data_IF_942116436838
#
_entry.id   IF_942116436838
#
_cell.length_a   1.000
_cell.length_b   1.000
_cell.length_c   1.000
_cell.angle_alpha   90.00
_cell.angle_beta   90.00
_cell.angle_gamma   90.00
#
_symmetry.space_group_name_H-M   'P 1'
#
loop_
_entity.id
_entity.type
_entity.pdbx_description
1 polymer ?
#
# COMPACT_ATOMS: atom_id res chain seq x y z
N UNK A 1 65.28 11.24 21.84
CA UNK A 1 64.77 10.75 20.98
C UNK A 1 63.60 9.59 21.56
N UNK A 2 62.02 10.55 21.41
CA UNK A 2 60.93 10.06 20.90
C UNK A 2 59.60 11.03 21.07
N UNK A 3 59.65 11.33 19.74
CA UNK A 3 58.62 12.71 19.89
C UNK A 3 57.78 12.75 18.16
N UNK A 4 58.36 11.42 17.64
CA UNK A 4 57.71 11.44 16.06
C UNK A 4 56.49 10.28 15.78
N UNK A 5 56.36 9.69 17.16
CA UNK A 5 55.40 8.54 17.02
C UNK A 5 53.98 8.90 17.38
N UNK A 6 54.09 10.23 17.74
CA UNK A 6 52.26 10.47 18.48
C UNK A 6 52.11 11.54 17.49
N UNK A 7 52.22 11.92 16.18
CA UNK A 7 52.16 12.93 15.19
C UNK A 7 51.51 12.02 14.11
N UNK A 8 51.79 10.49 13.89
CA UNK A 8 51.28 9.97 12.42
C UNK A 8 50.25 9.32 13.06
N UNK A 9 50.12 8.71 14.78
CA UNK A 9 48.69 7.83 14.58
C UNK A 9 47.48 9.23 14.89
N UNK A 10 47.31 10.40 14.98
CA UNK A 10 46.80 11.35 14.51
C UNK A 10 46.13 11.39 13.08
N UNK A 11 47.04 11.66 12.11
CA UNK A 11 46.41 12.09 10.98
C UNK A 11 46.10 10.77 10.35
N UNK A 12 46.77 9.54 10.86
CA UNK A 12 45.80 8.48 10.37
C UNK A 12 44.55 8.30 10.91
N UNK A 13 44.17 8.69 11.91
CA UNK A 13 42.82 8.76 12.95
C UNK A 13 41.62 9.76 12.02
N UNK A 14 42.10 10.81 11.28
CA UNK A 14 41.52 11.78 11.40
C UNK A 14 41.31 11.55 9.10
N UNK A 15 42.24 10.79 8.75
CA UNK A 15 41.65 10.08 7.81
C UNK A 15 40.81 8.88 7.39
N UNK A 16 40.87 7.99 8.54
CA UNK A 16 40.10 6.79 9.03
C UNK A 16 38.40 7.42 9.07
N UNK A 17 38.47 8.81 9.58
CA UNK A 17 36.49 9.23 10.16
C UNK A 17 35.97 9.94 8.68
N UNK A 18 36.71 10.32 7.79
CA UNK A 18 36.31 10.99 6.39
C UNK A 18 35.45 10.06 5.31
N UNK A 19 35.71 8.39 5.40
CA UNK A 19 34.84 7.72 4.89
C UNK A 19 33.91 6.67 4.65
N UNK A 20 33.33 7.47 6.34
CA UNK A 20 31.95 6.35 7.19
C UNK A 20 30.71 7.36 6.67
N UNK A 21 30.69 8.36 6.34
CA UNK A 21 29.38 9.42 6.27
C UNK A 21 29.35 9.65 4.79
N UNK A 22 29.21 9.25 3.66
CA UNK A 22 28.26 8.80 2.34
C UNK A 22 27.01 8.23 2.87
N UNK A 23 26.10 9.41 3.23
CA UNK A 23 24.96 8.88 3.47
C UNK A 23 24.36 9.86 2.13
N UNK A 24 24.35 8.75 1.17
CA UNK A 24 24.04 9.84 -0.19
C UNK A 24 22.64 10.17 0.18
N UNK A 25 22.24 11.28 -0.17
CA UNK A 25 21.29 11.76 -0.30
C UNK A 25 20.89 11.38 -1.76
N UNK A 26 20.20 10.71 -1.86
CA UNK A 26 19.44 9.85 -2.44
C UNK A 26 18.59 11.00 -3.55
N UNK A 27 19.63 11.92 -4.28
CA UNK A 27 18.23 12.83 -5.26
C UNK A 27 17.21 12.25 -5.64
N UNK A 28 16.23 12.96 -5.58
CA UNK A 28 15.12 11.98 -5.84
C UNK A 28 15.13 11.58 -7.42
N UNK A 29 15.08 10.70 -8.33
CA UNK A 29 15.39 10.50 -9.35
C UNK A 29 13.82 11.31 -10.09
N UNK A 30 14.45 12.09 -10.67
CA UNK A 30 13.60 13.10 -11.10
C UNK A 30 13.38 12.03 -13.03
N UNK A 31 13.42 11.00 -13.13
CA UNK A 31 13.10 9.59 -13.85
C UNK A 31 11.57 9.74 -14.21
N UNK A 32 10.80 10.58 -14.57
CA UNK A 32 9.34 10.19 -14.72
C UNK A 32 9.02 9.00 -15.35
N UNK A 33 8.51 8.14 -15.04
CA UNK A 33 7.91 6.71 -15.60
C UNK A 33 5.89 7.13 -14.84
N UNK A 34 5.37 7.35 -16.15
CA UNK A 34 3.62 7.07 -16.07
C UNK A 34 3.41 6.09 -16.38
N UNK A 35 2.20 5.26 -15.51
CA UNK A 35 2.53 4.26 -15.91
C UNK A 35 0.49 3.74 -15.29
N UNK A 36 -0.46 3.87 -16.37
CA UNK A 36 -1.68 3.80 -16.17
C UNK A 36 -2.24 4.87 -15.06
N UNK A 37 -3.24 4.59 -14.47
CA UNK A 37 -3.74 5.51 -13.02
C UNK A 37 -3.09 4.54 -11.86
N UNK A 38 -2.28 5.17 -11.04
CA UNK A 38 -1.92 4.78 -9.74
C UNK A 38 -2.20 5.06 -8.47
N UNK A 39 -2.53 4.18 -7.59
CA UNK A 39 -2.86 4.70 -6.04
C UNK A 39 -1.49 5.20 -5.33
N UNK A 40 -1.60 6.22 -4.44
CA UNK A 40 -1.05 6.63 -3.77
C UNK A 40 -0.84 5.88 -2.74
N UNK A 41 0.58 5.51 -2.48
CA UNK A 41 1.16 4.62 -1.15
C UNK A 41 1.66 5.30 -0.04
N UNK A 42 1.99 4.86 1.05
CA UNK A 42 3.09 5.22 2.10
C UNK A 42 4.03 5.64 1.11
N UNK A 43 5.60 6.52 1.61
CA UNK A 43 6.56 6.66 0.58
C UNK A 43 7.45 5.18 1.14
N UNK A 44 8.09 4.66 0.33
CA UNK A 44 9.24 3.39 0.92
C UNK A 44 9.78 3.27 -0.34
N UNK A 45 10.75 2.42 -0.23
CA UNK A 45 11.82 2.15 -0.91
C UNK A 45 12.26 0.60 -1.27
N UNK A 46 11.71 0.59 -2.82
CA UNK A 46 12.31 -0.34 -3.56
C UNK A 46 13.85 -1.02 -3.63
N UNK A 47 14.56 -2.31 -3.46
CA UNK A 47 15.93 -2.59 -3.87
C UNK A 47 15.27 -3.10 -5.61
N UNK A 48 15.91 -2.95 -6.22
CA UNK A 48 16.36 -3.28 -7.77
C UNK A 48 17.60 -3.12 -8.04
N UNK A 49 18.10 -4.44 -8.80
CA UNK A 49 19.47 -4.55 -8.88
C UNK A 49 20.57 -3.68 -7.91
N UNK A 50 20.68 -4.47 -6.71
CA UNK A 50 21.03 -3.31 -5.87
C UNK A 50 20.92 -1.84 -5.39
N UNK A 51 20.08 -1.08 -6.45
CA UNK A 51 20.23 0.10 -5.71
C UNK A 51 18.72 0.13 -5.63
N UNK A 52 18.71 1.37 -4.53
CA UNK A 52 17.03 1.89 -3.94
C UNK A 52 16.20 2.34 -4.43
N UNK A 53 15.29 2.44 -4.86
CA UNK A 53 14.62 3.71 -5.72
C UNK A 53 13.27 4.21 -4.69
N UNK A 54 12.90 5.16 -4.81
CA UNK A 54 11.79 5.76 -3.57
C UNK A 54 10.60 5.50 -4.70
N UNK A 55 9.52 5.41 -4.01
CA UNK A 55 8.47 4.65 -4.52
C UNK A 55 6.95 5.44 -3.61
N UNK A 56 6.35 5.65 -4.06
CA UNK A 56 4.83 6.41 -3.31
C UNK A 56 3.85 5.87 -4.28
N UNK A 57 3.68 5.31 -5.19
CA UNK A 57 2.46 5.04 -5.68
C UNK A 57 2.79 3.74 -6.41
N UNK A 58 1.51 2.99 -6.58
CA UNK A 58 1.19 1.78 -6.70
C UNK A 58 0.39 1.18 -8.13
N UNK A 59 0.74 0.98 -9.37
CA UNK A 59 -0.19 0.89 -9.79
C UNK A 59 -1.12 -0.44 -10.49
N UNK A 60 -1.98 -0.03 -10.38
CA UNK A 60 -3.09 -1.02 -10.91
C UNK A 60 -3.48 -1.98 -12.15
N UNK A 61 -3.68 -3.39 -12.73
CA UNK A 61 -3.91 -3.28 -14.03
C UNK A 61 -4.73 -4.45 -14.10
N UNK A 62 -6.18 -4.89 -14.74
CA UNK A 62 -6.81 -5.66 -14.22
C UNK A 62 -6.05 -7.10 -15.21
N UNK A 63 -6.09 -8.41 -14.97
CA UNK A 63 -5.44 -9.19 -15.74
C UNK A 63 -6.48 -9.31 -16.55
N UNK A 64 -5.52 -9.22 -18.48
CA UNK A 64 -5.99 -9.20 -19.78
C UNK A 64 -6.10 -7.81 -20.18
N UNK A 65 -5.70 -7.02 -19.27
CA UNK A 65 -5.65 -5.58 -20.20
C UNK A 65 -4.58 -5.09 -20.32
N UNK A 66 -4.26 -4.14 -21.19
CA UNK A 66 -3.10 -3.90 -21.58
C UNK A 66 -2.31 -2.70 -20.54
N UNK A 67 -1.36 -3.25 -19.99
CA UNK A 67 -0.53 -2.12 -18.94
C UNK A 67 0.29 -1.57 -20.19
N UNK A 68 0.09 -0.20 -19.70
CA UNK A 68 0.38 1.38 -20.91
C UNK A 68 1.26 1.54 -19.91
N UNK A 69 2.94 1.94 -20.68
CA UNK A 69 3.79 2.76 -19.58
C UNK A 69 4.58 3.62 -20.85
N UNK A 70 5.26 5.14 -20.32
CA UNK A 70 5.84 5.62 -20.93
C UNK A 70 6.81 6.54 -19.81
N UNK A 71 8.26 6.02 -20.36
CA UNK A 71 9.02 6.97 -19.70
C UNK A 71 9.36 8.80 -20.16
N UNK A 72 9.04 9.44 -19.59
CA UNK A 72 9.04 10.98 -19.53
C UNK A 72 10.30 11.69 -18.93
N UNK A 73 11.02 10.44 -18.39
CA UNK A 73 12.50 11.32 -18.05
C UNK A 73 13.60 9.57 -17.63
N UNK A 74 14.40 9.86 -17.59
CA UNK A 74 15.64 10.81 -17.97
C UNK A 74 16.09 10.87 -19.35
N UNK A 75 16.57 11.56 -20.57
CA UNK A 75 16.08 11.90 -21.54
C UNK A 75 16.95 10.56 -22.43
N UNK A 76 17.93 10.08 -21.69
CA UNK A 76 18.76 8.38 -22.48
C UNK A 76 17.77 6.90 -21.84
N UNK A 77 16.68 6.94 -22.02
CA UNK A 77 16.11 6.05 -21.95
C UNK A 77 16.11 5.06 -23.44
N UNK A 78 16.10 3.74 -23.18
CA UNK A 78 16.65 3.21 -24.40
C UNK A 78 15.68 1.70 -24.42
N UNK A 79 14.98 1.50 -23.09
CA UNK A 79 14.05 0.62 -22.75
C UNK A 79 12.81 0.89 -21.74
N UNK A 80 11.83 -0.20 -21.50
CA UNK A 80 11.19 -0.34 -20.66
C UNK A 80 10.66 -1.96 -20.26
N UNK A 81 11.16 -2.11 -19.27
CA UNK A 81 11.19 -3.82 -18.86
C UNK A 81 10.26 -4.61 -17.64
N UNK A 82 9.24 -5.63 -17.87
CA UNK A 82 8.20 -6.09 -16.96
C UNK A 82 9.44 -6.96 -16.09
N UNK A 83 9.22 -6.95 -15.23
CA UNK A 83 9.94 -7.96 -13.99
C UNK A 83 9.03 -8.56 -13.34
N UNK A 84 9.04 -10.01 -12.66
CA UNK A 84 8.07 -10.43 -12.01
C UNK A 84 8.68 -10.07 -10.40
N UNK A 85 8.07 -10.71 -8.90
CA UNK A 85 8.48 -10.43 -7.88
C UNK A 85 10.09 -10.88 -7.89
N UNK A 86 10.12 -12.04 -8.48
CA UNK A 86 11.35 -12.57 -8.17
C UNK A 86 12.99 -12.01 -8.78
N UNK A 87 12.39 -10.63 -9.60
CA UNK A 87 13.60 -10.22 -10.80
C UNK A 87 13.64 -10.96 -11.93
N UNK A 88 12.91 -11.41 -12.34
CA UNK A 88 13.39 -12.34 -13.29
C UNK A 88 12.35 -11.52 -14.52
N UNK A 89 13.06 -11.13 -15.62
CA UNK A 89 12.63 -10.59 -16.65
C UNK A 89 11.41 -10.78 -17.63
N UNK A 90 10.25 -10.55 -17.75
CA UNK A 90 9.30 -10.64 -18.02
C UNK A 90 8.33 -10.41 -19.27
N UNK A 91 9.06 -9.22 -19.50
CA UNK A 91 9.31 -8.68 -20.94
C UNK A 91 10.25 -7.43 -21.22
N UNK A 92 10.87 -7.43 -22.56
CA UNK A 92 11.57 -6.50 -22.39
C UNK A 92 11.12 -5.44 -23.51
N UNK A 93 10.61 -3.73 -23.86
CA UNK A 93 10.64 -3.38 -24.70
C UNK A 93 11.66 -2.10 -24.62
N UNK A 94 12.17 -2.24 -26.08
CA UNK A 94 13.06 -1.06 -26.50
C UNK A 94 12.15 0.41 -26.46
N UNK A 95 12.12 1.10 -26.15
CA UNK A 95 11.43 2.47 -26.08
C UNK A 95 12.51 3.38 -25.75
N UNK A 96 12.02 4.45 -26.75
CA UNK A 96 12.57 6.38 -26.49
C UNK A 96 11.75 6.85 -25.38
N UNK A 97 12.42 8.02 -25.05
CA UNK A 97 11.73 9.20 -24.15
C UNK A 97 10.37 9.83 -24.55
N UNK A 98 9.65 9.70 -24.12
CA UNK A 98 8.56 9.41 -24.36
C UNK A 98 7.22 8.94 -25.42
N UNK A 99 7.77 7.60 -25.62
CA UNK A 99 7.26 6.55 -26.49
C UNK A 99 6.33 5.83 -25.16
N UNK A 100 5.06 5.36 -26.03
CA UNK A 100 4.60 4.85 -25.09
C UNK A 100 4.75 3.54 -25.47
N UNK A 101 4.77 1.97 -24.20
CA UNK A 101 4.95 0.95 -24.68
C UNK A 101 3.77 0.25 -24.27
N UNK A 102 3.78 -1.22 -24.82
CA UNK A 102 2.75 -1.96 -24.01
C UNK A 102 2.85 -3.53 -23.63
N UNK A 103 2.25 -3.68 -22.50
CA UNK A 103 2.90 -5.36 -22.01
C UNK A 103 1.37 -6.29 -21.95
N UNK A 104 1.06 -6.83 -22.74
CA UNK A 104 -0.06 -7.98 -22.75
C UNK A 104 0.11 -8.59 -20.85
N UNK A 105 -0.75 -8.15 -20.35
CA UNK A 105 -1.20 -9.16 -18.94
C UNK A 105 -2.10 -10.46 -18.62
N UNK A 106 -2.44 -10.80 -20.04
CA UNK A 106 -3.56 -12.14 -20.15
C UNK A 106 -2.67 -13.16 -19.74
N UNK A 107 -1.65 -13.28 -20.11
CA UNK A 107 -0.70 -14.52 -19.40
C UNK A 107 0.64 -14.50 -18.26
N UNK A 108 0.04 -13.35 -17.90
CA UNK A 108 0.52 -12.46 -16.59
C UNK A 108 -0.56 -13.71 -15.15
N UNK A 109 -0.02 -13.91 -14.12
CA UNK A 109 -0.44 -14.45 -12.78
C UNK A 109 -0.68 -13.53 -12.28
N UNK A 110 -2.00 -13.46 -11.95
CA UNK A 110 -2.34 -12.01 -10.70
C UNK A 110 -1.01 -12.03 -9.58
N UNK A 111 -0.67 -11.17 -9.07
CA UNK A 111 0.41 -10.37 -8.23
C UNK A 111 1.28 -9.42 -8.62
N UNK A 112 2.37 -9.13 -7.70
CA UNK A 112 3.40 -8.07 -7.39
C UNK A 112 4.22 -8.16 -8.98
N UNK A 113 4.54 -6.97 -9.78
CA UNK A 113 5.41 -6.99 -10.75
C UNK A 113 6.21 -5.07 -10.57
N UNK A 114 7.15 -5.57 -11.26
CA UNK A 114 8.12 -4.28 -11.34
C UNK A 114 8.13 -3.93 -13.03
N UNK A 115 7.50 -2.31 -13.28
CA UNK A 115 8.57 -2.23 -14.60
C UNK A 115 9.38 -1.10 -14.55
N UNK A 116 10.36 -1.40 -14.84
CA UNK A 116 11.99 -0.71 -14.84
C UNK A 116 12.53 0.11 -16.58
N UNK A 117 12.81 0.98 -16.10
CA UNK A 117 13.36 2.09 -17.24
C UNK A 117 14.85 1.84 -16.93
N UNK A 118 15.74 1.35 -18.76
CA UNK A 118 17.22 1.60 -18.54
C UNK A 118 17.54 2.10 -19.55
N UNK A 119 18.96 2.72 -19.18
CA UNK A 119 19.89 3.38 -20.92
C UNK A 119 20.53 2.39 -21.41
N UNK A 120 21.04 2.87 -22.45
CA UNK A 120 21.76 2.51 -23.45
C UNK A 120 22.77 1.36 -23.07
N UNK A 121 23.48 1.58 -21.86
CA UNK A 121 24.11 0.92 -20.85
C UNK A 121 23.73 -0.50 -20.60
N UNK A 122 21.95 -0.69 -20.33
CA UNK A 122 21.70 -1.48 -19.13
C UNK A 122 21.52 -1.32 -18.07
N UNK A 123 22.11 0.50 -17.62
CA UNK A 123 21.68 0.76 -16.14
C UNK A 123 19.73 0.99 -16.18
N UNK A 124 20.01 0.73 -14.41
CA UNK A 124 18.58 1.19 -14.46
C UNK A 124 18.25 2.71 -13.95
N UNK A 125 17.18 3.37 -14.38
CA UNK A 125 17.15 4.77 -14.00
C UNK A 125 15.89 5.18 -13.38
N UNK A 126 14.73 4.33 -13.50
CA UNK A 126 13.50 4.50 -12.80
C UNK A 126 12.97 3.25 -12.09
N UNK A 127 12.06 3.06 -11.25
CA UNK A 127 11.22 1.76 -11.00
C UNK A 127 10.52 2.09 -10.22
N UNK A 128 8.70 1.40 -11.07
CA UNK A 128 7.64 1.29 -10.85
C UNK A 128 7.20 0.17 -10.28
N UNK A 129 6.20 -0.18 -9.03
CA UNK A 129 5.87 -1.27 -8.67
C UNK A 129 3.96 -1.14 -9.58
N UNK A 130 3.96 -2.29 -9.81
CA UNK A 130 2.72 -2.56 -10.52
C UNK A 130 2.51 -3.81 -10.00
N UNK A 131 0.75 -4.05 -9.85
CA UNK A 131 -0.62 -4.77 -9.10
C UNK A 131 -0.82 -5.58 -10.06
N UNK A 132 -0.55 -6.48 -11.19
CA UNK A 132 -1.53 -7.45 -11.87
C UNK A 132 -2.41 -8.24 -10.96
N UNK A 133 -4.09 -7.40 -10.69
CA UNK A 133 -5.21 -7.83 -10.47
C UNK A 133 -5.89 -8.84 -10.73
N UNK A 134 -6.29 -10.22 -9.97
CA UNK A 134 -6.85 -11.16 -9.81
C UNK A 134 -8.43 -10.91 -9.32
N UNK A 135 -8.51 -9.76 -8.89
CA UNK A 135 -9.70 -9.31 -8.01
C UNK A 135 -10.14 -7.61 -8.15
N UNK A 136 -11.31 -7.49 -7.97
CA UNK A 136 -11.29 -5.75 -8.32
C UNK A 136 -12.12 -5.55 -6.68
N UNK A 137 -11.36 -5.03 -5.93
CA UNK A 137 -11.72 -4.24 -5.00
C UNK A 137 -12.48 -2.84 -4.45
N UNK A 138 -12.96 -2.60 -3.75
CA UNK A 138 -13.61 -1.64 -3.25
C UNK A 138 -13.73 -1.30 -1.96
N UNK A 139 -13.57 -0.11 -1.78
CA UNK A 139 -13.37 0.76 -0.57
C UNK A 139 -14.61 1.41 0.03
N UNK A 140 -14.83 1.49 1.20
CA UNK A 140 -16.00 2.28 1.48
C UNK A 140 -16.16 2.68 3.60
N UNK A 141 -16.17 3.81 3.47
CA UNK A 141 -16.02 4.02 5.13
C UNK A 141 -17.40 5.04 5.94
N UNK A 142 -17.75 4.35 6.57
CA UNK A 142 -18.75 5.74 7.78
C UNK A 142 -17.89 5.65 9.38
N UNK A 143 -18.59 6.54 9.36
CA UNK A 143 -18.31 7.27 11.32
C UNK A 143 -18.96 5.39 11.96
N UNK A 144 -18.51 5.22 13.29
CA UNK A 144 -19.35 4.57 13.90
C UNK A 144 -20.09 5.74 15.10
N UNK A 145 -21.20 5.33 15.17
CA UNK A 145 -22.50 6.19 15.82
C UNK A 145 -21.84 6.28 17.52
N UNK A 146 -21.18 4.94 18.12
CA UNK A 146 -21.05 4.89 19.72
C UNK A 146 -19.38 5.38 19.86
N UNK A 147 -18.66 5.69 18.91
CA UNK A 147 -17.53 6.50 19.54
C UNK A 147 -16.51 7.57 18.40
N UNK A 148 -16.62 8.78 18.91
CA UNK A 148 -15.73 9.93 18.08
C UNK A 148 -14.12 9.37 17.71
N UNK A 149 -14.73 9.74 16.26
CA UNK A 149 -13.36 9.61 15.70
C UNK A 149 -13.01 7.49 15.44
N UNK A 150 -14.00 6.62 16.22
CA UNK A 150 -14.26 5.31 15.42
C UNK A 150 -14.66 5.21 14.01
N UNK A 151 -14.09 4.49 13.14
CA UNK A 151 -13.97 4.49 11.90
C UNK A 151 -13.91 2.96 11.41
N UNK A 152 -15.35 2.54 10.74
CA UNK A 152 -15.33 1.16 10.00
C UNK A 152 -15.51 1.55 8.48
N UNK A 153 -14.47 0.55 8.40
CA UNK A 153 -14.23 0.25 6.58
C UNK A 153 -14.87 -0.50 6.13
N UNK A 154 -15.68 -0.68 4.91
CA UNK A 154 -16.00 -2.07 4.26
C UNK A 154 -15.40 -2.38 3.19
N UNK A 155 -14.94 -3.48 3.12
CA UNK A 155 -14.27 -4.05 1.57
C UNK A 155 -15.11 -4.75 1.06
N UNK A 156 -15.21 -4.67 -0.44
CA UNK A 156 -16.14 -5.87 -0.85
C UNK A 156 -14.89 -6.15 -2.20
N UNK A 157 -14.84 -6.86 -2.60
CA UNK A 157 -13.51 -7.82 -3.15
C UNK A 157 -14.86 -8.96 -4.00
N UNK A 158 -14.79 -8.75 -5.39
CA UNK A 158 -14.88 -9.69 -6.79
C UNK A 158 -13.71 -10.44 -7.49
N UNK A 159 -13.83 -11.43 -7.49
CA UNK A 159 -12.84 -12.27 -8.84
C UNK A 159 -13.19 -11.58 -9.70
N UNK A 160 -11.83 -11.16 -10.54
CA UNK A 160 -12.04 -10.82 -11.96
C UNK A 160 -11.53 -11.82 -13.20
N UNK A 161 -10.55 -12.69 -12.18
CA UNK A 161 -9.35 -13.58 -13.37
C UNK A 161 -9.55 -14.69 -11.87
N UNK A 162 -9.00 -15.88 -12.33
CA UNK A 162 -9.27 -17.66 -11.75
C UNK A 162 -8.03 -17.18 -11.04
N UNK A 163 -8.07 -16.93 -9.64
CA UNK A 163 -7.15 -17.22 -8.73
C UNK A 163 -6.98 -17.75 -7.47
N UNK A 164 -6.21 -18.17 -6.72
CA UNK A 164 -6.51 -18.47 -5.16
C UNK A 164 -7.13 -18.41 -4.75
N UNK A 165 -7.76 -18.50 -3.48
CA UNK A 165 -8.68 -17.83 -2.84
C UNK A 165 -7.65 -16.84 -1.75
N UNK A 166 -8.18 -15.60 -1.43
CA UNK A 166 -7.85 -14.35 -0.70
C UNK A 166 -7.62 -14.95 0.66
N UNK A 167 -6.33 -14.85 0.90
CA UNK A 167 -5.79 -14.88 2.88
C UNK A 167 -6.44 -13.78 4.07
N UNK A 168 -5.81 -12.89 3.31
CA UNK A 168 -5.89 -11.29 4.27
C UNK A 168 -6.04 -10.18 3.07
N UNK A 169 -7.17 -9.42 3.95
CA UNK A 169 -7.63 -8.38 3.46
C UNK A 169 -7.40 -7.28 4.64
N UNK A 170 -7.15 -6.06 4.17
CA UNK A 170 -6.35 -4.77 4.66
C UNK A 170 -7.11 -3.81 3.99
N UNK A 171 -7.19 -2.79 4.95
CA UNK A 171 -7.28 -1.07 4.75
C UNK A 171 -5.96 -0.38 5.42
N UNK A 172 -5.57 0.23 4.25
CA UNK A 172 -4.24 0.97 4.82
C UNK A 172 -4.74 2.27 4.82
N UNK A 173 -4.16 2.85 5.59
CA UNK A 173 -4.52 4.44 6.24
C UNK A 173 -3.30 4.82 6.41
N UNK A 174 -3.00 6.26 5.56
CA UNK A 174 -2.14 7.25 5.85
C UNK A 174 -2.13 8.70 6.04
N UNK A 175 -1.47 9.15 7.01
CA UNK A 175 -1.16 10.89 6.65
C UNK A 175 0.27 10.81 7.03
N UNK A 176 1.08 11.54 5.83
CA UNK A 176 2.48 11.71 5.67
C UNK A 176 3.28 10.71 5.83
N UNK A 177 3.65 10.38 6.61
CA UNK A 177 4.51 9.26 7.27
C UNK A 177 4.26 8.72 8.31
N UNK A 178 3.02 8.79 8.49
CA UNK A 178 2.03 7.74 9.57
C UNK A 178 1.31 7.22 9.19
N UNK A 179 1.35 5.39 9.28
CA UNK A 179 0.65 4.71 8.51
C UNK A 179 0.49 3.45 9.24
N UNK A 180 -1.01 3.24 9.01
CA UNK A 180 -2.29 2.27 10.03
C UNK A 180 -2.64 1.13 9.08
N UNK A 181 -2.31 -0.05 9.17
CA UNK A 181 -3.39 -1.49 8.66
C UNK A 181 -3.61 -1.87 9.40
N UNK A 182 -5.09 -1.70 8.94
CA UNK A 182 -6.39 -2.39 9.69
C UNK A 182 -6.63 -3.49 9.53
N UNK A 183 -6.63 -4.21 10.02
CA UNK A 183 -6.93 -6.15 9.33
C UNK A 183 -8.77 -6.07 9.08
N UNK A 184 -9.08 -6.76 8.56
CA UNK A 184 -10.07 -7.12 8.11
C UNK A 184 -10.63 -8.57 8.36
N UNK A 185 -12.10 -8.73 9.32
CA UNK A 185 -12.80 -9.92 8.94
C UNK A 185 -13.63 -10.15 7.76
N UNK A 186 -13.72 -11.70 7.40
CA UNK A 186 -15.00 -11.60 6.46
C UNK A 186 -16.07 -11.31 7.16
N UNK A 187 -17.25 -10.72 6.23
CA UNK A 187 -18.22 -10.68 7.33
C UNK A 187 -19.84 -11.41 6.32
N UNK A 188 -19.40 -11.06 5.10
CA UNK A 188 -20.01 -12.10 4.26
C UNK A 188 -19.28 -12.54 2.88
N UNK A 189 -19.73 -12.86 2.11
CA UNK A 189 -19.13 -13.52 0.81
C UNK A 189 -18.90 -12.29 0.31
N UNK A 190 -17.44 -12.38 -0.53
CA UNK A 190 -16.89 -10.70 -0.90
C UNK A 190 -16.76 -9.70 0.11
N UNK A 191 -17.33 -9.46 1.20
CA UNK A 191 -17.32 -8.59 1.69
C UNK A 191 -16.57 -8.58 3.38
N UNK A 192 -15.51 -7.86 3.27
CA UNK A 192 -14.64 -7.95 4.94
C UNK A 192 -15.18 -6.21 5.45
N UNK A 193 -15.10 -6.30 6.82
CA UNK A 193 -15.18 -5.22 7.62
C UNK A 193 -14.02 -4.95 8.89
N UNK A 194 -13.68 -4.01 8.89
CA UNK A 194 -12.64 -3.30 10.34
C UNK A 194 -13.01 -2.07 10.32
N UNK A 195 -12.51 -2.02 11.78
CA UNK A 195 -12.31 -0.85 12.81
C UNK A 195 -11.07 -0.01 13.05
N UNK A 196 -11.01 1.11 13.13
CA UNK A 196 -10.50 1.84 13.76
C UNK A 196 -10.18 2.98 14.61
N UNK A 197 -9.74 3.61 15.20
CA UNK A 197 -9.47 5.01 15.97
C UNK A 197 -8.62 5.73 15.16
N UNK A 198 -8.93 7.22 14.90
CA UNK A 198 -8.02 7.59 14.36
C UNK A 198 -8.48 9.02 14.81
N UNK A 199 -7.36 10.01 14.68
CA UNK A 199 -7.47 10.97 15.46
C UNK A 199 -8.09 12.37 14.29
N UNK A 200 -8.47 13.50 14.73
CA UNK A 200 -8.62 14.06 13.29
C UNK A 200 -7.45 14.90 12.61
N UNK A 201 -8.18 14.88 11.75
CA UNK A 201 -7.51 15.68 10.19
C UNK A 201 -7.57 14.67 8.87
N UNK A 202 -7.00 14.54 8.09
CA UNK A 202 -7.21 14.13 6.70
C UNK A 202 -6.33 12.69 6.34
N UNK A 203 -6.58 12.03 5.87
CA UNK A 203 -5.79 10.47 5.67
C UNK A 203 -6.48 10.08 4.24
N UNK A 204 -5.32 9.78 3.57
CA UNK A 204 -5.42 8.99 2.42
C UNK A 204 -5.53 7.31 2.83
N UNK A 205 -6.10 6.91 2.21
CA UNK A 205 -6.61 4.92 1.90
C UNK A 205 -7.03 4.58 0.99
N UNK A 206 -6.70 3.23 0.98
CA UNK A 206 -6.97 2.32 0.46
C UNK A 206 -6.67 0.66 0.59
N UNK A 207 -7.80 0.19 0.52
CA UNK A 207 -7.59 -1.88 0.10
C UNK A 207 -7.27 -2.20 -0.11
N UNK A 208 -6.54 -3.54 0.44
CA UNK A 208 -5.61 -4.43 -0.65
C UNK A 208 -5.90 -5.96 -0.19
N UNK A 209 -6.23 -6.63 -1.15
CA UNK A 209 -6.11 -8.36 -1.02
C UNK A 209 -4.95 -8.97 -1.23
N UNK A 210 -5.06 -10.18 -0.80
CA UNK A 210 -3.39 -10.58 -0.56
C UNK A 210 -3.90 -12.05 -0.65
N UNK A 211 -2.85 -12.91 -1.39
CA UNK A 211 -2.69 -14.56 -1.91
C UNK A 211 -1.52 -15.14 -1.29
N UNK A 212 -1.17 -15.55 -0.39
CA UNK A 212 0.28 -15.99 -0.22
C UNK A 212 1.47 -15.48 0.31
N UNK A 213 0.52 -14.38 0.71
CA UNK A 213 1.28 -12.50 0.77
C UNK A 213 1.41 -11.63 0.10
N UNK A 214 1.20 -11.66 -1.29
CA UNK A 214 1.36 -11.45 -2.72
C UNK A 214 -0.11 -10.48 -2.83
N UNK A 215 0.39 -9.27 -3.54
CA UNK A 215 -0.87 -8.33 -3.93
C UNK A 215 -1.72 -8.99 -4.92
N UNK A 216 -2.78 -9.62 -5.12
CA UNK A 216 -3.92 -9.38 -6.41
C UNK A 216 -5.00 -8.91 -6.53
N UNK A 217 -5.21 -7.59 -5.43
CA UNK A 217 -6.54 -7.17 -5.49
C UNK A 217 -5.87 -5.61 -5.05
N UNK A 218 -6.27 -4.67 -5.32
CA UNK A 218 -5.98 -2.99 -4.71
C UNK A 218 -7.26 -2.32 -5.41
N UNK A 219 -7.72 -1.28 -3.89
CA UNK A 219 -8.62 -0.17 -4.33
C UNK A 219 -8.24 0.74 -4.45
N UNK A 220 -9.15 1.99 -5.80
CA UNK A 220 -8.55 3.19 -5.43
C UNK A 220 -8.34 3.94 -4.23
N UNK A 221 -7.39 4.70 -4.25
CA UNK A 221 -7.15 5.75 -3.40
C UNK A 221 -8.52 6.41 -3.24
N UNK A 222 -8.72 6.95 -1.99
CA UNK A 222 -9.82 7.93 -1.56
C UNK A 222 -9.21 8.46 -0.08
N UNK A 223 -9.77 10.21 -0.45
CA UNK A 223 -9.17 10.45 0.67
C UNK A 223 -10.27 10.75 1.73
N UNK A 224 -10.13 10.86 3.18
CA UNK A 224 -11.14 11.03 4.50
C UNK A 224 -11.04 11.88 5.11
N UNK A 225 -11.56 13.15 5.53
CA UNK A 225 -11.48 13.89 6.45
C UNK A 225 -12.04 13.30 7.83
N UNK A 226 -11.53 14.05 9.00
CA UNK A 226 -11.80 13.26 10.57
C UNK A 226 -11.87 15.05 10.96
N UNK A 227 -13.30 15.71 11.55
CA UNK A 227 -12.81 16.52 11.98
C UNK A 227 -13.33 16.56 13.33
N UNK A 228 -12.03 17.35 14.35
CA UNK A 228 -12.32 17.37 15.62
C UNK A 228 -13.84 17.94 16.28
N UNK A 229 -14.80 17.36 16.86
CA UNK A 229 -15.28 18.03 17.86
C UNK A 229 -15.40 19.16 18.50
N UNK A 230 -15.89 20.16 18.52
CA UNK A 230 -16.13 20.98 19.52
C UNK A 230 -17.05 20.59 20.74
N UNK A 231 -16.28 20.14 21.62
CA UNK A 231 -16.82 20.20 22.77
C UNK A 231 -18.01 20.50 23.18
N UNK A 232 -19.27 20.81 22.62
CA UNK A 232 -20.40 21.78 23.03
C UNK A 232 -20.63 21.72 24.75
N UNK A 233 -19.82 22.45 25.16
CA UNK A 233 -19.73 22.81 26.94
C UNK A 233 -21.62 22.56 26.80
N UNK A 234 -21.89 21.81 27.77
CA UNK A 234 -23.28 21.54 28.46
C UNK A 234 -23.27 23.07 29.33
N UNK A 235 -23.84 23.86 28.92
CA UNK A 235 -23.83 24.62 29.36
C UNK A 235 -25.40 24.25 30.11
N UNK A 236 -25.43 23.85 31.42
CA UNK A 236 -26.84 23.59 32.36
C UNK A 236 -27.47 24.63 33.01
N UNK A 237 -28.29 24.75 31.59
CA UNK A 237 -29.20 26.32 31.87
C UNK A 237 -30.04 25.97 31.60
N UNK A 238 -30.83 25.43 33.31
CA UNK A 238 -32.11 24.65 34.14
C UNK A 238 -32.81 26.15 33.80
N UNK A 239 -33.92 26.75 33.03
CA UNK A 239 -34.96 27.59 33.23
C UNK A 239 -36.18 26.51 32.39
N UNK A 240 -36.82 26.02 33.31
CA UNK A 240 -38.09 25.45 32.95
C UNK A 240 -39.44 27.08 32.37
N UNK A 241 -39.78 26.46 31.32
CA UNK A 241 -40.88 27.58 30.74
C UNK A 241 -41.45 26.07 30.29
N UNK A 242 -42.62 25.88 30.99
CA UNK A 242 -43.85 24.83 30.16
C UNK A 242 -44.31 25.52 29.01
N UNK A 243 -44.37 25.62 28.20
CA UNK A 243 -46.12 25.56 26.96
C UNK A 243 -46.34 24.55 25.98
N UNK A 244 -47.79 24.10 26.40
CA UNK A 244 -48.44 23.31 25.75
C UNK A 244 -49.49 23.49 25.15
N UNK A 245 -50.88 23.26 24.36
CA UNK A 245 -50.00 22.66 23.22
C UNK A 245 -50.49 23.01 21.59
N UNK A 246 -50.46 22.66 20.37
CA UNK A 246 -51.26 22.56 19.23
C UNK A 246 -51.15 21.31 18.40
N UNK A 247 -51.89 20.44 18.32
CA UNK A 247 -52.10 19.37 17.38
C UNK A 247 -52.45 19.41 15.77
N UNK A 248 -51.83 18.98 14.86
CA UNK A 248 -51.73 19.02 13.31
C UNK A 248 -51.36 17.77 12.74
N UNK A 249 -52.41 16.89 12.30
CA UNK A 249 -52.83 16.26 11.19
C UNK A 249 -51.77 14.95 10.35
N UNK A 250 -52.09 13.54 11.05
CA UNK A 250 -52.01 12.92 10.05
C UNK A 250 -52.42 12.76 8.64
N UNK A 251 -51.54 12.27 8.07
CA UNK A 251 -51.69 12.24 6.80
C UNK A 251 -50.95 10.79 6.21
N UNK A 252 -52.33 9.80 5.96
CA UNK A 252 -52.28 8.64 5.36
C UNK A 252 -51.94 8.51 3.97
N UNK A 253 -50.89 7.67 3.91
CA UNK A 253 -50.94 7.46 2.48
C UNK A 253 -50.18 5.64 2.37
N UNK A 254 -51.11 5.53 1.13
CA UNK A 254 -51.51 3.82 0.78
C UNK A 254 -50.57 2.77 0.60
N UNK A 255 -50.69 1.45 0.44
CA UNK A 255 -50.35 0.48 0.07
C UNK A 255 -50.08 0.29 -1.84
N UNK A 256 -49.27 -0.18 -2.24
CA UNK A 256 -49.52 -1.30 -3.24
C UNK A 256 -48.51 -2.16 -3.61
N UNK A 257 -48.61 -3.52 -3.76
CA UNK A 257 -48.25 -4.71 -3.96
C UNK A 257 -48.19 -4.53 -5.20
N UNK A 258 -47.27 -5.06 -6.08
CA UNK A 258 -46.86 -6.00 -6.88
C UNK A 258 -45.69 -7.18 -6.97
N UNK A 259 -46.26 -8.22 -7.44
CA UNK A 259 -45.64 -9.70 -7.13
C UNK A 259 -44.96 -10.37 -8.43
N UNK A 260 -44.18 -11.06 -8.02
CA UNK A 260 -43.84 -12.59 -8.72
C UNK A 260 -43.24 -12.35 -10.24
N UNK A 261 -42.17 -13.01 -10.42
CA UNK A 261 -41.88 -13.91 -11.45
C UNK A 261 -40.50 -14.66 -10.91
N UNK A 262 -40.67 -16.18 -10.78
CA UNK A 262 -39.50 -16.70 -10.80
C UNK A 262 -38.98 -17.52 -12.44
N UNK A 263 -38.02 -17.43 -12.49
CA UNK A 263 -37.68 -18.31 -14.03
C UNK A 263 -36.56 -19.02 -13.70
N UNK A 264 -36.51 -20.57 -13.97
CA UNK A 264 -36.01 -21.56 -13.97
C UNK A 264 -34.40 -21.85 -14.54
N UNK A 265 -33.72 -22.58 -14.21
CA UNK A 265 -31.98 -23.76 -14.81
C UNK A 265 -32.42 -23.90 -16.35
N UNK A 266 -31.68 -24.62 -16.91
CA UNK A 266 -30.94 -25.41 -16.93
C UNK A 266 -29.44 -25.72 -17.55
N UNK A 267 -28.65 -26.39 -16.83
CA UNK A 267 -27.19 -26.92 -17.09
C UNK A 267 -26.57 -27.04 -18.68
N UNK A 268 -25.54 -26.78 -18.79
CA UNK A 268 -24.78 -27.87 -20.33
C UNK A 268 -23.48 -27.85 -19.63
N UNK A 269 -22.64 -29.05 -19.23
CA UNK A 269 -21.44 -29.78 -19.08
C UNK A 269 -20.96 -29.88 -20.16
N UNK A 270 -19.57 -29.03 -20.49
CA UNK A 270 -18.55 -30.32 -21.28
C UNK A 270 -17.24 -30.20 -21.16
N UNK A 271 -16.83 -31.67 -20.72
CA UNK A 271 -15.35 -31.77 -20.44
C UNK A 271 -14.51 -31.80 -21.58
N UNK A 272 -12.95 -31.84 -21.38
CA UNK A 272 -11.84 -31.88 -22.24
C UNK A 272 -10.72 -31.81 -21.64
N UNK A 273 -10.91 -33.03 -21.46
CA UNK A 273 -8.96 -33.45 -21.17
C UNK A 273 -8.14 -33.49 -22.53
N UNK A 274 -6.91 -33.21 -22.06
CA UNK A 274 -6.10 -33.49 -22.75
C UNK A 274 -4.34 -33.34 -21.93
N UNK A 275 -3.67 -34.54 -21.92
CA UNK A 275 -2.39 -35.12 -20.99
C UNK A 275 -1.25 -34.02 -22.04
N UNK A 276 -0.07 -34.19 -21.54
CA UNK A 276 1.15 -33.99 -22.25
C UNK A 276 1.89 -33.45 -21.75
N UNK A 277 3.16 -34.72 -21.42
CA UNK A 277 4.69 -34.41 -21.42
C UNK A 277 5.39 -32.81 -21.30
N UNK A 278 6.48 -32.96 -20.00
CA UNK A 278 7.23 -33.40 -20.09
C UNK A 278 8.68 -33.45 -20.80
N UNK A 279 9.34 -31.94 -20.25
CA UNK A 279 11.13 -31.70 -20.73
C UNK A 279 11.49 -30.91 -19.43
N UNK A 280 12.16 -31.99 -19.23
CA UNK A 280 13.96 -31.42 -18.27
C UNK A 280 14.69 -30.29 -19.24
N UNK A 281 14.89 -29.75 -18.51
CA UNK A 281 15.84 -28.09 -19.39
C UNK A 281 16.64 -27.79 -17.92
N UNK A 282 18.01 -28.13 -17.73
CA UNK A 282 18.85 -27.95 -16.25
C UNK A 282 19.31 -26.71 -17.12
N UNK A 283 20.06 -25.45 -16.53
CA UNK A 283 20.98 -24.41 -16.43
C UNK A 283 20.79 -22.79 -16.75
N UNK A 284 21.33 -22.31 -15.70
CA UNK A 284 22.20 -22.21 -14.90
C UNK A 284 22.11 -21.19 -13.77
N UNK A 285 22.30 -21.19 -12.66
CA UNK A 285 22.62 -20.52 -11.71
C UNK A 285 23.40 -19.19 -11.83
N UNK A 286 23.01 -17.83 -11.90
CA UNK A 286 23.76 -16.74 -11.41
C UNK A 286 22.66 -15.56 -11.45
N UNK A 287 23.22 -14.91 -10.43
CA UNK A 287 22.48 -13.74 -10.14
C UNK A 287 21.81 -14.00 -9.29
N UNK A 288 21.00 -14.28 -8.20
CA UNK A 288 20.24 -13.76 -6.98
C UNK A 288 20.46 -12.24 -7.08
N UNK A 289 19.08 -11.74 -7.06
CA UNK A 289 19.13 -10.26 -6.28
C UNK A 289 17.42 -10.47 -6.04
N UNK A 290 17.70 -11.34 -4.64
CA UNK A 290 16.01 -11.07 -4.11
C UNK A 290 15.84 -9.56 -4.12
N UNK A 291 13.92 -9.62 -4.84
CA UNK A 291 13.51 -8.29 -4.58
C UNK A 291 12.73 -8.50 -2.98
N UNK A 292 13.50 -7.80 -2.11
CA UNK A 292 13.20 -8.50 -0.96
C UNK A 292 12.18 -6.97 0.14
N UNK A 293 10.72 -7.13 0.16
CA UNK A 293 9.51 -6.63 0.42
C UNK A 293 8.83 -5.70 -0.29
N UNK A 294 8.65 -5.74 -1.15
CA UNK A 294 7.71 -4.74 -1.89
C UNK A 294 6.56 -4.02 -1.47
N UNK A 295 6.59 -5.06 -0.42
CA UNK A 295 5.16 -4.58 0.53
C UNK A 295 4.42 -5.05 1.59
N UNK A 296 5.63 -5.89 2.41
CA UNK A 296 5.74 -6.95 3.48
C UNK A 296 6.43 -5.34 4.19
N UNK A 297 6.08 -4.15 4.67
CA UNK A 297 6.87 -3.49 5.16
C UNK A 297 7.04 -4.02 7.27
N UNK A 298 8.38 -3.45 7.48
CA UNK A 298 8.82 -4.03 8.73
C UNK A 298 7.27 -4.36 10.44
N UNK A 299 6.74 -5.38 10.82
CA UNK A 299 5.99 -5.98 11.63
C UNK A 299 6.12 -5.51 13.03
N UNK A 300 7.21 -4.12 13.02
CA UNK A 300 7.68 -3.73 14.63
C UNK A 300 8.72 -2.31 14.01
N UNK A 301 7.73 -1.82 15.07
CA UNK A 301 8.56 -0.37 15.66
C UNK A 301 7.62 0.70 16.78
N UNK A 302 6.05 0.97 16.30
CA UNK A 302 5.55 1.40 16.83
C UNK A 302 5.29 1.14 18.42
N UNK A 303 5.59 0.38 19.08
CA UNK A 303 5.28 -0.35 19.95
C UNK A 303 6.60 -0.22 20.83
N UNK A 304 7.59 0.58 20.32
CA UNK A 304 9.12 0.26 20.85
C UNK A 304 9.07 1.60 21.45
N UNK A 305 8.75 2.58 20.77
CA UNK A 305 8.84 4.56 21.06
C UNK A 305 8.56 4.69 22.36
N UNK A 306 7.05 4.18 22.33
CA UNK A 306 6.43 5.13 23.17
C UNK A 306 6.30 4.19 24.37
N UNK A 307 6.80 3.21 24.55
CA UNK A 307 7.49 2.24 25.92
C UNK A 307 8.73 3.30 26.44
N UNK A 308 9.98 3.48 25.60
CA UNK A 308 11.29 4.18 25.92
C UNK A 308 10.66 5.63 26.29
N UNK A 309 9.73 6.50 26.16
CA UNK A 309 9.02 7.72 26.83
C UNK A 309 8.48 7.56 27.99
N UNK A 310 7.95 6.74 28.42
CA UNK A 310 7.32 6.47 29.53
C UNK A 310 7.84 6.38 30.79
N UNK A 311 8.99 5.28 30.34
CA UNK A 311 10.30 4.80 31.43
C UNK A 311 11.38 5.64 31.50
N UNK A 312 11.72 6.60 30.76
CA UNK A 312 12.61 7.94 31.01
C UNK A 312 11.89 8.79 32.43
N UNK A 313 10.74 9.14 32.05
CA UNK A 313 9.91 9.94 32.54
C UNK A 313 9.70 9.77 34.13
N UNK A 314 9.22 8.49 34.36
CA UNK A 314 9.17 7.36 35.79
C UNK A 314 10.61 7.41 36.94
N UNK A 315 11.72 7.32 35.84
CA UNK A 315 13.11 7.52 36.05
C UNK A 315 13.49 9.13 36.71
N UNK A 316 12.86 9.91 35.55
CA UNK A 316 13.38 11.04 36.14
C UNK A 316 12.43 11.67 37.41
N UNK A 317 11.36 11.02 37.84
CA UNK A 317 10.47 11.60 38.86
C UNK A 317 10.78 10.74 40.11
N UNK A 318 11.30 9.67 39.96
CA UNK A 318 12.20 8.65 40.97
C UNK A 318 13.28 9.04 41.52
N UNK A 319 14.59 9.64 40.59
CA UNK A 319 15.40 10.17 40.85
C UNK A 319 15.23 11.95 41.55
N UNK A 320 14.52 12.87 41.10
CA UNK A 320 14.08 13.58 41.76
C UNK A 320 13.30 13.25 42.84
N UNK A 321 13.18 13.03 43.53
CA UNK A 321 12.64 12.66 45.17
C UNK A 321 13.30 11.86 45.91
N UNK A 322 14.48 11.61 45.80
CA UNK A 322 15.65 11.46 46.53
C UNK A 322 16.23 12.54 46.89
N UNK A 323 16.68 13.32 46.27
CA UNK A 323 17.14 14.17 45.61
C UNK A 323 16.50 15.62 47.20
N UNK A 324 15.62 15.06 47.18
CA UNK A 324 15.09 16.55 48.17
C UNK A 324 14.55 15.96 49.82
N UNK A 325 15.79 14.92 50.19
CA UNK A 325 15.58 14.52 51.22
C UNK A 325 17.10 14.60 52.03
#
# INVERSE_FOLDING_TARGET
MQRSTVRVSVLVLIALTLSALTVGTVVANDGSLVVGDGVDIPPQTVTFDGTEYPVSTLVQVTRGEPLTARATGPENVSGVDLYDVDGSLVYDRPASLNESVQFSTTYLTPGEYLIATHDGSGRYQTVQPVAVTGYDVSLSTSPMETNEGQRQFTVNVTETAQTSPIDRVEVVVFRGDETARVSTSKSAEGTYTGTTNLEPGEYQLYARATVDGQLVGLSNGTTMRITAQNETTQVNGSTQTTQTPEPTQTTQSTQSAQATQTTTTPANATAGERSGDGVQSQLPEWIGGRVVNLLSGPLFVVAGVVGVLVLSTVAYQAAYSLRRR
#
